data_IF_944057769881
#
_entry.id   IF_944057769881
#
_cell.length_a   1.000
_cell.length_b   1.000
_cell.length_c   1.000
_cell.angle_alpha   90.00
_cell.angle_beta   90.00
_cell.angle_gamma   90.00
#
_symmetry.space_group_name_H-M   'P 1'
#
loop_
_entity.id
_entity.type
_entity.pdbx_description
1 polymer ?
#
# COMPACT_ATOMS: atom_id res chain seq x y z
N UNK A 1 -51.54 -18.07 -28.83
CA UNK A 1 -50.23 -17.66 -29.02
C UNK A 1 -49.67 -16.49 -28.18
N UNK A 2 -48.65 -16.64 -27.15
CA UNK A 2 -48.78 -15.85 -25.78
C UNK A 2 -47.34 -15.29 -26.22
N UNK A 3 -47.19 -14.42 -26.88
CA UNK A 3 -45.96 -13.80 -27.44
C UNK A 3 -46.22 -12.22 -26.79
N UNK A 4 -45.68 -12.67 -26.00
CA UNK A 4 -45.57 -11.32 -24.96
C UNK A 4 -45.20 -10.67 -23.47
N UNK A 5 -44.02 -11.99 -23.16
CA UNK A 5 -43.44 -11.91 -22.26
C UNK A 5 -41.76 -12.53 -22.50
N UNK A 6 -41.15 -11.65 -23.18
CA UNK A 6 -39.46 -11.85 -23.70
C UNK A 6 -39.35 -10.59 -23.85
N UNK A 7 -39.15 -9.51 -23.83
CA UNK A 7 -38.57 -7.92 -23.57
C UNK A 7 -37.99 -7.10 -22.50
N UNK A 8 -38.05 -8.07 -21.41
CA UNK A 8 -37.32 -7.25 -19.90
C UNK A 8 -36.68 -8.49 -19.29
N UNK A 9 -36.23 -9.01 -20.44
CA UNK A 9 -34.74 -9.88 -19.49
C UNK A 9 -33.48 -8.73 -19.85
N UNK A 10 -32.29 -8.61 -19.25
CA UNK A 10 -31.26 -8.75 -18.83
C UNK A 10 -30.46 -8.25 -20.06
N UNK A 11 -31.14 -6.29 -19.80
CA UNK A 11 -29.47 -5.59 -19.82
C UNK A 11 -28.49 -5.78 -18.24
N UNK A 12 -28.47 -7.01 -17.96
CA UNK A 12 -27.27 -6.77 -16.99
C UNK A 12 -26.06 -6.82 -17.77
N UNK A 13 -25.52 -5.88 -17.84
CA UNK A 13 -24.03 -5.19 -18.00
C UNK A 13 -23.70 -6.28 -17.16
N UNK A 14 -23.25 -7.37 -17.94
CA UNK A 14 -22.31 -8.34 -17.40
C UNK A 14 -21.17 -7.29 -17.41
N UNK A 15 -20.71 -6.73 -16.71
CA UNK A 15 -19.38 -5.85 -16.20
C UNK A 15 -18.74 -7.73 -16.07
N UNK A 16 -17.85 -8.19 -17.30
CA UNK A 16 -16.74 -9.14 -17.81
C UNK A 16 -16.01 -9.01 -16.66
N UNK A 17 -15.52 -9.36 -15.06
CA UNK A 17 -14.22 -9.28 -14.70
C UNK A 17 -13.31 -9.18 -15.68
N UNK A 18 -12.57 -8.89 -16.14
CA UNK A 18 -11.32 -9.74 -16.99
C UNK A 18 -10.72 -10.30 -16.08
N UNK A 19 -10.47 -11.49 -16.45
CA UNK A 19 -9.48 -12.31 -15.90
C UNK A 19 -7.99 -11.98 -16.65
N UNK A 20 -7.32 -11.10 -15.19
CA UNK A 20 -5.80 -11.46 -15.69
C UNK A 20 -5.34 -12.95 -15.27
N UNK A 21 -4.79 -13.61 -16.00
CA UNK A 21 -3.83 -14.29 -15.64
C UNK A 21 -3.20 -14.34 -14.66
N UNK A 22 -2.39 -15.28 -13.54
CA UNK A 22 -1.44 -14.79 -13.07
C UNK A 22 -0.20 -14.63 -13.37
N UNK A 23 0.17 -13.00 -13.01
CA UNK A 23 1.39 -12.39 -13.69
C UNK A 23 2.54 -13.42 -13.71
N UNK A 24 3.33 -14.17 -14.74
CA UNK A 24 4.13 -15.24 -14.85
C UNK A 24 5.31 -14.51 -15.13
N UNK A 25 6.55 -14.89 -14.37
CA UNK A 25 7.78 -14.64 -14.60
C UNK A 25 8.49 -15.50 -15.83
N UNK A 26 8.63 -14.62 -16.91
CA UNK A 26 9.19 -14.92 -18.00
C UNK A 26 10.54 -15.03 -17.76
N UNK A 27 11.29 -14.14 -17.96
CA UNK A 27 12.59 -13.77 -18.27
C UNK A 27 13.04 -13.42 -16.93
N UNK A 28 14.78 -14.17 -16.38
CA UNK A 28 15.67 -13.50 -15.24
C UNK A 28 16.54 -13.39 -15.96
N UNK A 29 17.51 -11.88 -16.12
CA UNK A 29 19.13 -11.65 -15.97
C UNK A 29 19.68 -11.45 -14.80
N UNK A 30 20.96 -11.58 -14.77
CA UNK A 30 21.64 -11.88 -13.26
C UNK A 30 22.80 -11.19 -13.82
N UNK A 31 22.99 -9.74 -13.11
CA UNK A 31 24.37 -8.91 -13.39
C UNK A 31 25.76 -9.46 -12.30
N UNK A 32 26.71 -9.65 -12.58
CA UNK A 32 28.26 -9.97 -11.52
C UNK A 32 27.98 -8.99 -10.66
N UNK A 33 27.33 -7.35 -10.99
CA UNK A 33 27.29 -6.55 -9.81
C UNK A 33 26.12 -6.56 -9.07
N UNK A 34 25.73 -7.97 -8.88
CA UNK A 34 24.35 -8.23 -7.85
C UNK A 34 22.85 -7.35 -8.53
N UNK A 35 22.70 -7.05 -9.37
CA UNK A 35 21.66 -6.82 -9.99
C UNK A 35 21.29 -7.67 -10.90
N UNK A 36 19.56 -7.87 -10.49
CA UNK A 36 18.47 -8.61 -11.38
C UNK A 36 17.69 -7.62 -12.30
N UNK A 37 17.42 -8.07 -13.52
CA UNK A 37 16.80 -7.66 -14.04
C UNK A 37 15.19 -9.16 -14.50
N UNK A 38 14.18 -8.73 -14.15
CA UNK A 38 12.74 -9.39 -14.09
C UNK A 38 11.75 -9.08 -15.01
N UNK A 39 11.15 -9.76 -15.60
CA UNK A 39 10.49 -9.55 -16.78
C UNK A 39 9.17 -10.91 -16.85
N UNK A 40 7.93 -9.89 -16.45
CA UNK A 40 6.64 -10.81 -16.24
C UNK A 40 5.85 -10.73 -17.56
N UNK A 41 5.40 -11.51 -17.98
CA UNK A 41 3.93 -11.37 -19.61
C UNK A 41 2.23 -11.76 -18.50
N UNK A 42 1.93 -11.17 -19.05
CA UNK A 42 0.20 -11.64 -18.69
C UNK A 42 -0.29 -11.48 -19.73
N UNK A 43 -1.31 -11.73 -20.41
CA UNK A 43 -2.54 -11.98 -21.39
C UNK A 43 -3.96 -11.13 -20.49
N UNK A 44 -4.27 -9.92 -21.08
CA UNK A 44 -5.37 -9.18 -20.37
C UNK A 44 -6.10 -9.35 -21.31
N UNK A 45 -7.65 -9.82 -20.92
CA UNK A 45 -8.62 -9.49 -21.66
C UNK A 45 -9.61 -8.49 -20.90
N UNK A 46 -9.47 -7.50 -21.44
CA UNK A 46 -10.48 -6.42 -21.35
C UNK A 46 -9.55 -5.33 -20.22
N UNK A 47 -10.79 -4.52 -19.31
CA UNK A 47 -10.28 -4.04 -18.28
C UNK A 47 -9.67 -4.99 -16.78
N UNK A 48 -8.36 -5.04 -16.64
CA UNK A 48 -8.02 -5.72 -15.71
C UNK A 48 -7.21 -4.93 -14.62
N UNK A 49 -7.10 -5.49 -13.20
CA UNK A 49 -5.91 -5.24 -12.21
C UNK A 49 -5.24 -5.77 -12.15
N UNK A 50 -3.77 -5.72 -12.18
CA UNK A 50 -2.58 -6.64 -12.31
C UNK A 50 -2.26 -6.20 -10.64
N UNK A 51 -1.65 -7.15 -10.05
CA UNK A 51 -1.59 -7.19 -8.72
C UNK A 51 0.26 -7.50 -9.01
N UNK A 52 1.43 -7.03 -8.57
CA UNK A 52 2.62 -7.82 -8.39
C UNK A 52 3.22 -7.60 -6.93
N UNK A 53 4.36 -8.65 -6.26
CA UNK A 53 4.60 -8.21 -4.89
C UNK A 53 5.71 -7.79 -5.56
N UNK A 54 6.23 -7.08 -4.36
CA UNK A 54 7.90 -6.81 -4.50
C UNK A 54 8.48 -6.68 -2.95
N UNK A 55 9.83 -6.87 -2.71
CA UNK A 55 10.38 -6.65 -1.40
C UNK A 55 10.23 -5.36 -0.59
N UNK A 56 10.10 -4.95 0.37
CA UNK A 56 9.49 -3.75 1.06
C UNK A 56 10.81 -3.02 1.01
N UNK A 57 12.33 -3.65 1.00
CA UNK A 57 12.99 -3.27 1.21
C UNK A 57 14.03 -2.61 -0.34
N UNK A 58 12.96 -2.52 -1.61
CA UNK A 58 13.55 -2.97 -2.85
C UNK A 58 12.42 -2.29 -3.70
N UNK A 59 11.29 -1.56 -3.18
CA UNK A 59 10.16 -0.82 -3.66
C UNK A 59 10.76 0.69 -4.28
N UNK A 60 11.53 0.99 -3.72
CA UNK A 60 12.50 2.31 -4.32
C UNK A 60 13.16 1.96 -5.81
N UNK A 61 13.56 1.20 -5.60
CA UNK A 61 14.46 0.40 -6.71
C UNK A 61 13.54 0.03 -7.95
N UNK A 62 12.51 -0.58 -7.70
CA UNK A 62 11.95 -1.03 -8.67
C UNK A 62 11.09 -0.10 -8.97
N UNK A 63 10.51 1.26 -8.44
CA UNK A 63 9.76 2.26 -8.81
C UNK A 63 10.75 2.99 -9.72
N UNK A 64 12.07 3.20 -9.65
CA UNK A 64 12.47 3.59 -10.39
C UNK A 64 13.10 3.15 -11.68
N UNK A 65 12.81 1.70 -12.05
CA UNK A 65 13.21 1.15 -13.17
C UNK A 65 12.05 0.25 -13.69
N UNK A 66 10.63 0.62 -13.25
CA UNK A 66 9.46 -0.03 -13.60
C UNK A 66 9.45 0.70 -14.84
N UNK A 67 9.32 -0.39 -16.18
CA UNK A 67 8.10 -0.03 -16.98
C UNK A 67 7.47 -1.16 -17.54
N UNK A 68 6.17 -0.62 -18.16
CA UNK A 68 5.17 -1.36 -18.80
C UNK A 68 5.08 -1.53 -20.17
N UNK A 69 4.96 -2.31 -21.22
CA UNK A 69 5.12 -2.39 -22.32
C UNK A 69 3.90 -3.22 -22.92
N UNK A 70 3.09 -2.59 -23.62
CA UNK A 70 1.71 -2.93 -23.94
C UNK A 70 1.39 -2.30 -25.69
N UNK A 71 1.13 -3.21 -26.53
CA UNK A 71 1.11 -2.96 -27.98
C UNK A 71 -0.20 -2.91 -28.37
N UNK A 72 -1.22 -2.65 -27.84
CA UNK A 72 -2.74 -2.46 -27.84
C UNK A 72 -3.46 -1.69 -27.13
N UNK A 73 -3.07 -1.79 -26.05
CA UNK A 73 -3.83 -1.20 -24.64
C UNK A 73 -3.26 -0.11 -24.06
N UNK A 74 -3.55 0.31 -22.85
CA UNK A 74 -2.85 1.41 -21.76
C UNK A 74 -3.09 1.33 -20.85
N UNK A 75 -1.97 1.80 -19.86
CA UNK A 75 -1.75 2.13 -18.36
C UNK A 75 -2.74 3.05 -18.28
N UNK A 76 -3.98 2.67 -17.41
CA UNK A 76 -4.85 3.65 -16.74
C UNK A 76 -4.56 4.26 -15.45
N UNK A 77 -4.32 3.39 -14.54
CA UNK A 77 -3.65 3.98 -13.44
C UNK A 77 -2.62 2.83 -12.45
N UNK A 78 -1.20 3.50 -11.70
CA UNK A 78 -0.20 2.58 -11.00
C UNK A 78 -0.78 2.79 -9.41
N UNK A 79 -0.87 2.05 -9.06
CA UNK A 79 -1.06 2.92 -7.45
C UNK A 79 -0.07 1.50 -6.34
N UNK A 80 0.54 2.06 -5.58
CA UNK A 80 1.24 1.83 -4.78
C UNK A 80 0.72 1.98 -3.41
N UNK A 81 -0.27 0.60 -2.72
CA UNK A 81 -0.46 0.76 -1.17
C UNK A 81 0.35 1.17 -0.57
N UNK A 82 0.26 2.11 0.20
CA UNK A 82 1.36 2.94 1.13
C UNK A 82 0.93 2.15 2.61
N UNK A 83 2.11 1.60 2.87
CA UNK A 83 2.20 1.58 4.73
C UNK A 83 2.27 2.21 5.32
N UNK A 84 1.05 2.78 5.99
CA UNK A 84 1.29 3.16 7.24
C UNK A 84 1.15 2.49 8.39
N UNK A 85 2.62 1.95 8.64
CA UNK A 85 2.84 1.09 9.51
C UNK A 85 2.75 1.89 10.60
N UNK A 86 2.15 1.41 11.61
CA UNK A 86 2.10 1.78 13.25
C UNK A 86 3.77 2.85 13.50
N UNK A 87 4.41 1.69 13.38
CA UNK A 87 6.02 2.24 13.49
C UNK A 87 5.95 3.66 12.77
N UNK A 88 5.61 3.62 11.51
CA UNK A 88 6.02 5.32 11.31
C UNK A 88 5.25 6.41 11.53
N UNK A 89 4.14 6.24 12.55
CA UNK A 89 3.42 7.29 13.15
C UNK A 89 4.47 7.70 14.80
N UNK A 90 5.31 6.36 15.20
CA UNK A 90 6.08 6.70 16.25
C UNK A 90 7.68 6.83 16.24
N UNK A 91 7.89 7.38 14.52
CA UNK A 91 9.08 7.25 14.38
C UNK A 91 9.81 8.76 14.81
N UNK A 92 8.73 9.53 14.88
CA UNK A 92 9.31 11.02 15.00
C UNK A 92 8.47 11.19 16.09
N UNK A 93 8.64 10.75 17.44
CA UNK A 93 7.74 11.02 18.80
C UNK A 93 9.24 10.30 19.66
N UNK A 94 9.18 11.10 20.40
CA UNK A 94 9.77 10.62 21.57
C UNK A 94 9.67 10.03 22.31
N UNK A 95 8.41 8.82 22.23
CA UNK A 95 8.27 7.99 22.74
C UNK A 95 7.87 6.28 21.94
N UNK A 96 8.21 4.87 22.00
CA UNK A 96 7.30 3.60 21.39
C UNK A 96 5.78 3.88 21.81
N UNK A 97 5.20 3.27 20.52
CA UNK A 97 3.80 2.59 21.29
C UNK A 97 3.96 1.78 22.69
N UNK A 98 4.49 1.17 23.05
CA UNK A 98 4.82 0.59 24.31
C UNK A 98 4.15 1.46 25.58
N UNK A 99 4.75 2.53 25.41
CA UNK A 99 4.63 3.57 26.47
C UNK A 99 3.16 3.69 26.39
N UNK A 100 2.21 3.86 25.91
CA UNK A 100 0.75 4.15 25.57
C UNK A 100 -0.23 2.89 26.57
N UNK A 101 0.95 2.14 27.25
CA UNK A 101 0.31 0.90 27.84
C UNK A 101 -0.49 1.52 29.10
N UNK A 102 0.48 2.79 29.86
CA UNK A 102 -0.23 2.98 30.79
C UNK A 102 0.08 4.68 31.02
N UNK A 103 -0.77 5.59 31.94
CA UNK A 103 0.13 6.85 31.95
C UNK A 103 1.25 6.95 33.04
N UNK A 104 1.51 6.18 33.36
CA UNK A 104 2.63 5.95 34.33
C UNK A 104 3.70 5.72 33.18
N UNK A 105 3.79 4.79 32.19
CA UNK A 105 4.78 4.54 31.41
C UNK A 105 4.86 5.49 30.32
N UNK A 106 3.52 6.48 29.84
CA UNK A 106 4.16 7.02 28.99
C UNK A 106 4.50 8.46 29.75
N UNK A 107 4.46 8.96 31.00
CA UNK A 107 5.47 9.93 31.82
C UNK A 107 6.77 9.91 32.01
N UNK A 108 7.17 8.49 32.19
CA UNK A 108 8.34 7.84 32.13
C UNK A 108 8.86 8.23 30.65
N UNK A 109 8.50 7.75 29.83
CA UNK A 109 9.05 7.71 28.38
C UNK A 109 9.33 9.28 27.84
N UNK A 110 8.44 10.56 28.93
CA UNK A 110 8.76 11.50 28.10
C UNK A 110 9.52 12.50 29.50
N UNK A 111 10.29 11.43 29.90
CA UNK A 111 11.52 12.30 30.98
C UNK A 111 11.99 13.26 30.09
N UNK A 112 12.52 14.67 30.81
CA UNK A 112 13.06 15.87 29.80
C UNK A 112 12.51 16.75 28.91
N UNK A 113 10.92 16.18 28.91
CA UNK A 113 9.73 17.10 28.13
C UNK A 113 9.13 17.82 28.65
N UNK A 114 9.06 19.49 28.39
CA UNK A 114 8.49 20.58 29.33
C UNK A 114 6.62 20.13 29.27
N UNK A 115 6.40 20.16 30.30
CA UNK A 115 4.82 20.17 30.27
C UNK A 115 3.93 21.44 31.21
N UNK A 116 2.87 21.44 30.81
CA UNK A 116 2.18 22.53 31.62
C UNK A 116 0.60 21.97 32.15
N UNK A 117 0.73 21.67 33.46
CA UNK A 117 -0.37 21.21 34.25
C UNK A 117 -1.68 22.43 34.34
N UNK A 118 -2.73 22.57 34.32
CA UNK A 118 -4.02 23.48 35.01
C UNK A 118 -4.51 22.60 35.59
N UNK A 119 -4.52 23.93 36.79
CA UNK A 119 -5.80 23.90 38.16
C UNK A 119 -6.12 24.91 38.55
N UNK A 120 -6.31 24.87 39.37
CA UNK A 120 -6.76 26.40 40.82
C UNK A 120 -5.37 27.16 40.16
N UNK A 121 -4.12 27.01 39.91
CA UNK A 121 -3.22 27.75 39.26
C UNK A 121 -2.67 26.44 38.09
N UNK A 122 -1.97 27.55 37.40
CA UNK A 122 -1.26 27.12 36.22
C UNK A 122 0.17 26.72 36.83
N UNK A 123 0.72 25.24 36.39
CA UNK A 123 2.21 25.23 36.54
C UNK A 123 3.17 24.80 35.46
N UNK A 124 4.01 25.02 34.70
CA UNK A 124 4.85 24.99 33.98
C UNK A 124 6.42 24.28 34.59
N UNK A 125 6.65 23.12 33.81
CA UNK A 125 7.93 22.57 34.88
C UNK A 125 8.26 21.07 33.55
N UNK A 126 9.24 20.43 33.77
CA UNK A 126 9.67 19.37 33.53
C UNK A 126 9.43 18.33 34.08
N UNK A 127 9.56 16.74 33.25
CA UNK A 127 9.27 15.60 33.55
C UNK A 127 10.45 15.07 34.04
N UNK A 128 10.34 14.24 35.32
CA UNK A 128 11.95 13.70 35.91
C UNK A 128 11.83 12.30 35.42
#
# INVERSE_FOLDING_TARGET
MPALIVVMALLVFLADTARAESLALERVVLSTGGVAYLEYEVEVEGDAVITFDVRLDQVDDVLKSFLVLDDTGGVGAVSLPGRQPLQDVFRDLPFSQAALASPVALLQALAGEEVAVTGPTEVTGCIL
#
